data_IF_957966053990
#
_entry.id   IF_957966053990
#
_cell.length_a   1.000
_cell.length_b   1.000
_cell.length_c   1.000
_cell.angle_alpha   90.00
_cell.angle_beta   90.00
_cell.angle_gamma   90.00
#
_symmetry.space_group_name_H-M   'P 1'
#
loop_
_entity.id
_entity.type
_entity.pdbx_description
1 polymer ?
#
# COMPACT_ATOMS: atom_id res chain seq x y z
N UNK A 1 29.77 49.47 -20.50
CA UNK A 1 30.76 49.28 -21.58
C UNK A 1 31.24 47.99 -20.94
N UNK A 2 31.49 46.60 -21.77
CA UNK A 2 30.71 46.42 -23.27
C UNK A 2 29.99 45.08 -23.69
N UNK A 3 29.31 45.29 -24.68
CA UNK A 3 28.63 44.01 -25.29
C UNK A 3 29.37 43.30 -26.17
N UNK A 4 29.17 41.88 -25.57
CA UNK A 4 28.90 41.07 -27.16
C UNK A 4 27.49 40.09 -27.44
N UNK A 5 27.05 40.57 -28.55
CA UNK A 5 25.75 39.31 -28.85
C UNK A 5 26.36 38.74 -30.04
N UNK A 6 26.00 37.47 -30.46
CA UNK A 6 25.90 36.93 -31.35
C UNK A 6 25.61 35.77 -31.28
N UNK A 7 24.09 35.25 -31.02
CA UNK A 7 22.87 35.00 -32.63
C UNK A 7 23.84 33.96 -33.17
N UNK A 8 23.04 32.52 -33.47
CA UNK A 8 22.63 31.67 -34.35
C UNK A 8 22.02 30.62 -34.17
N UNK A 9 20.33 30.87 -34.52
CA UNK A 9 19.68 29.54 -34.64
C UNK A 9 19.51 30.08 -36.06
N UNK A 10 19.61 28.88 -37.23
CA UNK A 10 17.80 27.95 -36.77
C UNK A 10 18.41 26.35 -37.63
N UNK A 11 16.79 25.54 -37.40
CA UNK A 11 15.86 25.04 -38.24
C UNK A 11 16.62 23.52 -38.75
N UNK A 12 15.85 22.77 -37.78
CA UNK A 12 15.46 21.74 -38.95
C UNK A 12 14.23 20.91 -38.50
N UNK A 13 13.58 20.43 -39.67
CA UNK A 13 11.70 20.13 -39.72
C UNK A 13 11.79 18.83 -40.14
N UNK A 14 10.44 17.92 -39.86
CA UNK A 14 10.05 16.74 -40.07
C UNK A 14 10.07 15.86 -39.16
N UNK A 15 8.80 15.33 -38.81
CA UNK A 15 7.77 14.82 -39.57
C UNK A 15 6.75 13.72 -38.81
N UNK A 16 5.55 13.91 -39.03
CA UNK A 16 4.55 12.74 -38.31
C UNK A 16 4.69 11.36 -38.37
N UNK A 17 3.98 11.18 -37.22
CA UNK A 17 3.78 9.24 -37.09
C UNK A 17 2.63 9.83 -36.41
N UNK A 18 1.02 9.07 -37.33
CA UNK A 18 0.04 8.77 -36.89
C UNK A 18 0.08 7.51 -36.77
N UNK A 19 -0.57 6.89 -35.33
CA UNK A 19 -0.58 5.48 -34.94
C UNK A 19 -1.87 5.02 -34.95
N UNK A 20 -1.85 4.22 -36.45
CA UNK A 20 -2.96 3.65 -36.40
C UNK A 20 -3.69 2.36 -35.62
N UNK A 21 -4.36 2.57 -34.95
CA UNK A 21 -5.13 1.64 -33.74
C UNK A 21 -5.76 0.42 -35.04
N UNK A 22 -5.09 -0.60 -35.14
CA UNK A 22 -6.07 -1.40 -35.41
C UNK A 22 -5.63 -2.93 -34.27
N UNK A 23 -6.55 -3.49 -34.10
CA UNK A 23 -6.40 -4.42 -32.94
C UNK A 23 -7.98 -5.22 -33.08
N UNK A 24 -8.65 -5.50 -33.66
CA UNK A 24 -9.88 -6.58 -34.28
C UNK A 24 -9.28 -7.74 -33.20
N UNK A 25 -10.38 -7.94 -32.32
CA UNK A 25 -10.43 -8.99 -30.98
C UNK A 25 -10.98 -10.61 -31.89
N UNK A 26 -10.05 -11.40 -32.50
CA UNK A 26 -10.80 -13.24 -32.69
C UNK A 26 -10.48 -13.92 -31.67
N UNK A 27 -11.30 -14.65 -30.92
CA UNK A 27 -11.62 -15.47 -30.68
C UNK A 27 -12.96 -15.49 -30.13
N UNK A 28 -13.69 -16.31 -30.67
CA UNK A 28 -15.13 -17.24 -30.06
C UNK A 28 -14.72 -18.47 -29.26
N UNK A 29 -14.86 -18.62 -28.13
CA UNK A 29 -14.91 -19.29 -27.41
C UNK A 29 -16.35 -20.08 -27.50
N UNK A 30 -16.31 -21.41 -28.30
CA UNK A 30 -17.27 -21.87 -28.64
C UNK A 30 -17.07 -23.24 -26.98
N UNK A 31 -17.95 -23.64 -26.53
CA UNK A 31 -18.39 -24.22 -25.22
C UNK A 31 -18.54 -26.04 -26.23
N UNK A 32 -17.66 -26.98 -25.33
CA UNK A 32 -17.61 -28.29 -25.21
C UNK A 32 -17.38 -28.92 -24.15
N UNK A 33 -18.53 -29.74 -23.36
CA UNK A 33 -18.91 -30.00 -22.26
C UNK A 33 -18.02 -31.33 -21.74
N UNK A 34 -17.37 -31.30 -20.59
CA UNK A 34 -17.12 -32.77 -20.08
C UNK A 34 -16.68 -33.03 -18.86
N UNK A 35 -17.92 -33.02 -17.77
CA UNK A 35 -17.63 -33.68 -16.31
C UNK A 35 -17.29 -34.89 -16.42
N UNK A 36 -16.51 -34.71 -15.69
CA UNK A 36 -15.81 -36.35 -15.15
C UNK A 36 -15.48 -35.96 -13.29
N UNK A 37 -16.36 -36.49 -12.27
CA UNK A 37 -16.04 -36.51 -10.95
C UNK A 37 -15.05 -37.58 -10.31
N UNK A 38 -14.08 -37.22 -9.48
CA UNK A 38 -13.91 -38.17 -8.25
C UNK A 38 -13.10 -37.77 -7.39
N UNK A 39 -13.62 -37.73 -6.20
CA UNK A 39 -12.69 -38.43 -4.72
C UNK A 39 -12.04 -37.08 -3.80
N UNK A 40 -12.72 -36.85 -3.12
CA UNK A 40 -12.95 -37.03 -1.61
C UNK A 40 -11.29 -36.56 -1.05
N UNK A 41 -10.74 -35.34 -0.08
CA UNK A 41 -10.90 -35.55 0.93
C UNK A 41 -11.02 -34.35 2.11
N UNK A 42 -11.14 -34.98 3.22
CA UNK A 42 -12.15 -33.46 4.33
C UNK A 42 -11.01 -32.35 4.48
N UNK A 43 -11.42 -31.19 4.41
CA UNK A 43 -10.64 -30.19 5.08
C UNK A 43 -12.04 -29.20 5.52
N UNK A 44 -12.65 -29.38 6.36
CA UNK A 44 -13.46 -28.46 6.98
C UNK A 44 -12.66 -27.10 7.44
N UNK A 45 -12.31 -26.52 6.35
CA UNK A 45 -12.93 -25.00 6.69
C UNK A 45 -14.19 -24.71 7.28
N UNK A 46 -14.04 -24.56 8.51
CA UNK A 46 -15.03 -23.55 9.38
C UNK A 46 -14.41 -21.92 9.03
N UNK A 47 -15.23 -21.72 8.01
CA UNK A 47 -15.19 -20.27 7.09
C UNK A 47 -16.21 -19.13 8.52
N UNK A 48 -15.66 -19.43 10.03
CA UNK A 48 -16.20 -18.22 10.32
C UNK A 48 -16.19 -17.11 9.74
N UNK A 49 -16.62 -16.19 8.49
CA UNK A 49 -16.73 -15.36 7.56
C UNK A 49 -17.46 -14.47 9.04
N UNK A 50 -16.52 -13.60 10.09
CA UNK A 50 -16.37 -11.96 10.46
C UNK A 50 -15.96 -11.32 9.64
N UNK A 51 -16.66 -10.71 8.32
CA UNK A 51 -16.51 -10.29 7.07
C UNK A 51 -16.00 -8.93 8.06
N UNK A 52 -15.56 -8.63 9.68
CA UNK A 52 -14.84 -7.37 9.96
C UNK A 52 -14.01 -7.63 10.23
N UNK A 53 -13.26 -8.97 10.45
CA UNK A 53 -11.79 -9.43 10.62
C UNK A 53 -10.91 -8.91 9.47
N UNK A 54 -11.20 -8.93 8.30
CA UNK A 54 -10.19 -8.66 7.32
C UNK A 54 -10.22 -7.11 6.71
N UNK A 55 -11.02 -6.53 6.87
CA UNK A 55 -11.13 -5.03 6.66
C UNK A 55 -10.39 -4.39 7.66
N UNK A 56 -10.73 -4.49 9.15
CA UNK A 56 -9.95 -3.65 10.07
C UNK A 56 -8.30 -4.50 10.11
N UNK A 57 -8.10 -5.39 9.55
CA UNK A 57 -6.88 -6.14 9.92
C UNK A 57 -6.22 -5.24 8.42
N UNK A 58 -6.50 -5.11 7.62
CA UNK A 58 -6.32 -4.23 6.61
C UNK A 58 -5.74 -2.83 6.28
N UNK A 59 -6.88 -2.05 7.21
CA UNK A 59 -6.23 -0.84 7.76
C UNK A 59 -5.65 -0.87 8.86
N UNK A 60 -5.28 -1.72 9.39
CA UNK A 60 -3.74 -1.40 10.31
C UNK A 60 -2.40 -1.67 9.67
N UNK A 61 -2.58 -2.28 8.55
CA UNK A 61 -1.38 -2.66 7.64
C UNK A 61 -1.00 -1.47 6.83
N UNK A 62 -2.42 -0.77 6.43
CA UNK A 62 -1.68 0.14 5.98
C UNK A 62 -1.53 1.42 6.99
N UNK A 63 -2.42 1.46 7.94
CA UNK A 63 -1.32 2.70 9.02
C UNK A 63 -0.03 2.45 9.22
N UNK A 64 0.64 1.45 9.48
CA UNK A 64 1.54 0.74 10.19
C UNK A 64 2.92 1.55 8.90
N UNK A 65 2.25 1.23 7.72
CA UNK A 65 3.06 1.71 6.28
C UNK A 65 3.19 3.21 6.58
N UNK A 66 2.11 3.92 6.46
CA UNK A 66 1.58 5.24 6.18
C UNK A 66 2.76 5.46 6.78
N UNK A 67 2.74 5.48 8.51
CA UNK A 67 3.06 5.97 9.79
C UNK A 67 4.79 5.56 9.74
N UNK A 68 5.15 4.41 9.65
CA UNK A 68 6.45 3.90 9.74
C UNK A 68 7.53 4.39 8.67
N UNK A 69 6.82 3.69 7.31
CA UNK A 69 7.79 3.51 5.87
C UNK A 69 7.35 4.45 4.62
N UNK A 70 6.23 5.65 4.81
CA UNK A 70 5.44 6.19 3.58
C UNK A 70 6.42 7.22 3.71
N UNK A 71 6.95 7.91 4.79
CA UNK A 71 7.82 9.50 4.25
C UNK A 71 9.08 8.80 3.57
N UNK A 72 9.26 10.07 2.76
CA UNK A 72 9.76 10.26 1.78
C UNK A 72 9.70 9.38 -0.07
N UNK A 73 8.64 8.41 0.57
CA UNK A 73 7.96 8.57 -1.15
C UNK A 73 7.27 8.47 -1.80
N UNK A 74 7.95 8.52 -2.77
CA UNK A 74 6.72 9.40 -4.38
C UNK A 74 5.18 8.42 -4.32
N UNK A 75 4.36 9.02 -4.08
CA UNK A 75 3.03 8.37 -4.26
C UNK A 75 3.05 6.82 -5.12
N UNK A 76 3.24 7.26 -6.33
CA UNK A 76 3.52 6.05 -7.20
C UNK A 76 4.34 4.67 -6.23
N UNK A 77 5.18 4.58 -5.81
CA UNK A 77 5.75 4.19 -4.97
C UNK A 77 5.03 3.35 -3.60
N UNK A 78 4.52 4.45 -2.97
CA UNK A 78 3.62 4.26 -1.88
C UNK A 78 2.74 3.22 -2.48
N UNK A 79 1.96 3.62 -3.45
CA UNK A 79 0.63 2.90 -3.92
C UNK A 79 1.27 1.34 -4.25
N UNK A 80 2.34 1.14 -4.91
CA UNK A 80 2.72 0.10 -5.20
C UNK A 80 2.77 -1.22 -4.06
N UNK A 81 3.82 -0.18 -3.13
CA UNK A 81 4.32 -1.29 -2.04
C UNK A 81 3.09 -1.55 -1.04
N UNK A 82 2.44 -0.42 -1.06
CA UNK A 82 0.74 -1.20 0.14
C UNK A 82 0.31 -1.84 -0.60
N UNK A 83 -0.28 -1.89 -2.41
CA UNK A 83 -0.81 -3.00 -3.33
C UNK A 83 0.37 -4.44 -2.54
N UNK A 84 1.04 -4.50 -2.74
CA UNK A 84 2.03 -5.79 -2.31
C UNK A 84 1.55 -5.70 -0.89
N UNK A 85 2.07 -5.30 0.87
CA UNK A 85 1.31 -5.70 1.11
C UNK A 85 0.19 -6.31 1.28
N UNK A 86 -0.83 -5.35 0.68
CA UNK A 86 -2.51 -6.02 0.95
C UNK A 86 -2.58 -7.25 0.11
N UNK A 87 -1.38 -8.13 -0.79
CA UNK A 87 -1.47 -9.37 -1.52
C UNK A 87 -0.66 -10.18 -0.81
N UNK A 88 -0.09 -9.88 0.37
CA UNK A 88 0.31 -11.17 1.46
C UNK A 88 -1.08 -12.02 1.68
N UNK A 89 -0.89 -13.02 2.41
CA UNK A 89 -1.53 -14.16 3.10
C UNK A 89 -1.79 -13.40 4.09
N UNK A 90 -3.53 -13.83 4.36
CA UNK A 90 -4.02 -13.40 5.28
C UNK A 90 -3.36 -13.65 7.00
N UNK A 91 -2.51 -14.75 7.19
CA UNK A 91 -2.08 -15.30 8.30
C UNK A 91 -0.82 -13.71 8.56
N UNK A 92 -0.15 -13.61 7.10
CA UNK A 92 1.15 -12.28 7.91
C UNK A 92 0.37 -11.25 7.77
N UNK A 93 -0.81 -10.71 7.52
CA UNK A 93 -1.67 -9.26 7.47
C UNK A 93 -1.90 -9.82 8.97
N UNK A 94 -2.55 -10.62 9.52
CA UNK A 94 -3.54 -10.53 10.81
C UNK A 94 -1.96 -10.71 12.17
N UNK A 95 -1.02 -11.19 11.67
CA UNK A 95 0.05 -10.61 12.33
C UNK A 95 0.74 -9.70 12.40
N UNK A 96 1.04 -8.84 11.28
CA UNK A 96 1.39 -7.20 11.41
C UNK A 96 0.07 -6.43 11.66
N UNK A 97 -0.99 -7.10 12.01
CA UNK A 97 -2.19 -6.24 12.08
C UNK A 97 -2.68 -6.05 13.56
N UNK A 98 -1.67 -7.36 14.19
CA UNK A 98 -1.99 -7.66 15.59
C UNK A 98 -0.80 -6.58 16.12
N UNK A 99 0.75 -6.80 16.02
CA UNK A 99 1.68 -6.45 16.32
C UNK A 99 1.64 -4.83 15.91
N UNK A 100 0.99 -4.05 14.97
CA UNK A 100 1.07 -2.98 14.79
C UNK A 100 -0.02 -2.33 16.00
N UNK A 101 -1.15 -3.31 16.01
CA UNK A 101 -2.00 -2.61 17.56
C UNK A 101 -1.98 -2.49 18.74
N UNK A 102 -0.74 -3.98 19.10
CA UNK A 102 0.03 -3.80 20.59
C UNK A 102 0.91 -2.73 20.39
N UNK A 103 1.63 -2.41 19.59
CA UNK A 103 2.45 -1.15 19.45
C UNK A 103 1.80 -0.20 19.71
N UNK A 104 0.77 0.21 18.61
CA UNK A 104 0.06 1.68 19.36
C UNK A 104 -0.13 1.88 20.86
N UNK A 105 -0.75 0.28 21.81
CA UNK A 105 -1.34 0.50 23.06
C UNK A 105 -0.01 0.98 23.62
N UNK A 106 1.33 0.45 23.55
CA UNK A 106 2.45 0.55 24.18
C UNK A 106 2.69 1.78 24.36
N UNK A 107 2.64 2.88 22.79
CA UNK A 107 3.26 3.97 22.79
C UNK A 107 2.12 4.83 23.34
N UNK A 108 0.63 4.85 23.60
CA UNK A 108 -0.03 5.36 24.21
C UNK A 108 0.26 5.67 25.96
N UNK A 109 0.27 3.97 26.22
CA UNK A 109 1.25 4.00 27.82
C UNK A 109 2.35 4.81 27.70
N UNK A 110 3.29 4.95 26.80
CA UNK A 110 3.99 5.65 27.48
C UNK A 110 4.31 7.00 27.16
N UNK A 111 3.32 7.37 26.19
CA UNK A 111 3.19 9.04 25.95
C UNK A 111 2.56 9.24 27.29
N UNK A 112 1.53 8.56 27.88
CA UNK A 112 1.42 9.23 29.19
C UNK A 112 1.77 9.14 30.59
N UNK A 113 2.69 8.07 30.58
CA UNK A 113 3.72 7.89 31.11
C UNK A 113 4.84 9.48 31.13
N UNK A 114 5.09 9.88 30.36
CA UNK A 114 6.12 10.62 29.71
C UNK A 114 5.12 12.14 30.35
N UNK A 115 4.16 12.01 29.63
CA UNK A 115 3.08 13.36 30.24
C UNK A 115 3.03 13.35 32.15
N UNK A 116 2.94 12.46 32.86
CA UNK A 116 2.98 12.37 34.20
C UNK A 116 4.57 12.82 34.70
N UNK A 117 5.31 12.58 33.66
CA UNK A 117 6.82 13.02 34.47
C UNK A 117 6.98 14.46 34.20
N UNK A 118 6.82 14.69 32.85
CA UNK A 118 6.71 16.08 32.61
C UNK A 118 5.93 17.11 33.87
N UNK A 119 5.02 16.29 34.31
CA UNK A 119 3.79 17.33 35.29
C UNK A 119 4.91 17.40 36.19
N UNK A 120 5.52 16.39 37.13
CA UNK A 120 6.33 15.99 37.85
C UNK A 120 7.42 16.82 37.56
N UNK A 121 8.39 16.94 36.81
CA UNK A 121 9.16 17.99 35.77
C UNK A 121 8.67 19.38 35.77
N UNK A 122 7.92 19.78 35.95
CA UNK A 122 6.99 21.08 36.02
C UNK A 122 6.75 21.52 37.54
N UNK A 123 6.36 20.99 38.49
CA UNK A 123 6.36 21.08 39.48
C UNK A 123 7.43 21.39 40.61
N UNK A 124 8.41 20.69 40.17
CA UNK A 124 9.55 20.53 41.04
C UNK A 124 9.95 21.88 40.78
N UNK A 125 9.85 22.24 39.04
CA UNK A 125 10.98 23.35 38.60
C UNK A 125 9.92 24.68 39.23
N UNK A 126 9.10 25.09 40.33
CA UNK A 126 8.05 25.94 40.66
C UNK A 126 8.07 26.01 41.81
N UNK A 127 8.97 25.04 42.35
CA UNK A 127 9.31 25.50 43.79
C UNK A 127 10.19 26.13 44.17
#
# INVERSE_FOLDING_TARGET
EEERVANVEPLNEAGAAKSEFDGKPHHEVVVDDKIVENGTAAGEKSHDDDGTTDADELCAVQDAFETLLSQGLSDFKKKFQLQKLMKLGTGIRKELSNDWKELCVEELKLNIKKLRFSAKLAEAANE
#
